data_IF_200400814315
#
_entry.id   IF_200400814315
#
_cell.length_a   1.000
_cell.length_b   1.000
_cell.length_c   1.000
_cell.angle_alpha   90.00
_cell.angle_beta   90.00
_cell.angle_gamma   90.00
#
_symmetry.space_group_name_H-M   'P 1'
#
loop_
_entity.id
_entity.type
_entity.pdbx_description
1 polymer ?
#
# COMPACT_ATOMS: atom_id res chain seq x y z
N UNK A 1 63.46 -6.56 -26.39
CA UNK A 1 61.85 -6.30 -26.80
C UNK A 1 61.11 -7.25 -26.15
N UNK A 2 61.08 -8.60 -25.76
CA UNK A 2 60.49 -9.03 -24.76
C UNK A 2 59.41 -8.78 -23.99
N UNK A 3 59.90 -8.32 -23.36
CA UNK A 3 59.81 -7.69 -21.91
C UNK A 3 58.29 -6.46 -22.26
N UNK A 4 58.12 -5.94 -23.25
CA UNK A 4 57.38 -4.66 -23.97
C UNK A 4 56.23 -5.23 -24.38
N UNK A 5 56.55 -6.34 -25.76
CA UNK A 5 55.39 -7.03 -25.87
C UNK A 5 54.59 -7.68 -24.73
N UNK A 6 54.93 -8.89 -23.95
CA UNK A 6 54.29 -8.96 -23.12
C UNK A 6 53.52 -7.93 -22.46
N UNK A 7 54.20 -6.86 -22.01
CA UNK A 7 53.12 -5.88 -21.27
C UNK A 7 52.10 -5.51 -21.71
N UNK A 8 52.60 -4.86 -23.02
CA UNK A 8 51.15 -4.82 -24.37
C UNK A 8 50.17 -5.35 -24.40
N UNK A 9 50.85 -6.73 -24.72
CA UNK A 9 49.70 -7.86 -24.34
C UNK A 9 48.53 -8.03 -23.54
N UNK A 10 49.53 -7.93 -22.21
CA UNK A 10 48.78 -8.15 -20.81
C UNK A 10 47.73 -6.82 -20.69
N UNK A 11 48.21 -5.94 -20.99
CA UNK A 11 47.22 -4.52 -20.77
C UNK A 11 45.95 -4.57 -21.90
N UNK A 12 46.42 -5.07 -23.16
CA UNK A 12 45.11 -5.05 -24.52
C UNK A 12 44.30 -6.18 -23.47
N UNK A 13 44.70 -6.89 -22.83
CA UNK A 13 43.39 -8.16 -22.56
C UNK A 13 43.28 -7.94 -21.21
N UNK A 14 43.61 -7.05 -20.64
CA UNK A 14 42.75 -6.18 -19.13
C UNK A 14 41.85 -5.30 -19.68
N UNK A 15 41.76 -4.23 -21.02
CA UNK A 15 41.38 -3.57 -21.41
C UNK A 15 39.60 -4.57 -21.76
N UNK A 16 40.43 -4.92 -22.61
CA UNK A 16 38.81 -6.19 -23.46
C UNK A 16 38.43 -6.93 -22.61
N UNK A 17 38.81 -7.33 -21.22
CA UNK A 17 38.04 -7.92 -20.27
C UNK A 17 36.98 -7.25 -19.56
N UNK A 18 37.90 -5.87 -19.20
CA UNK A 18 37.44 -4.69 -18.51
C UNK A 18 36.17 -4.43 -19.66
N UNK A 19 36.24 -4.09 -20.72
CA UNK A 19 35.31 -3.75 -22.02
C UNK A 19 33.76 -4.44 -22.04
N UNK A 20 34.69 -5.65 -21.96
CA UNK A 20 33.12 -6.94 -21.86
C UNK A 20 32.39 -6.99 -20.86
N UNK A 21 33.08 -6.84 -19.37
CA UNK A 21 32.38 -6.64 -17.84
C UNK A 21 31.36 -5.24 -18.40
N UNK A 22 31.07 -4.22 -18.44
CA UNK A 22 30.63 -3.05 -18.92
C UNK A 22 29.52 -3.40 -19.90
N UNK A 23 29.85 -4.34 -21.13
CA UNK A 23 28.73 -4.67 -21.87
C UNK A 23 27.29 -5.79 -21.21
N UNK A 24 27.61 -6.27 -20.56
CA UNK A 24 26.86 -7.52 -19.65
C UNK A 24 26.29 -6.18 -18.48
N UNK A 25 24.56 -6.39 -18.58
CA UNK A 25 24.44 -6.02 -17.37
C UNK A 25 24.88 -6.70 -16.53
N UNK A 26 25.46 -6.14 -15.32
CA UNK A 26 26.10 -6.63 -14.36
C UNK A 26 24.77 -7.75 -13.27
N UNK A 27 24.87 -8.73 -13.39
CA UNK A 27 24.61 -9.63 -12.47
C UNK A 27 25.29 -9.96 -11.44
N UNK A 28 24.57 -8.94 -10.30
CA UNK A 28 25.67 -8.95 -8.73
C UNK A 28 25.48 -9.85 -8.38
N UNK A 29 26.09 -11.13 -7.67
CA UNK A 29 25.93 -12.18 -7.02
C UNK A 29 26.59 -11.64 -5.87
N UNK A 30 26.04 -11.27 -5.15
CA UNK A 30 27.10 -10.96 -3.67
C UNK A 30 26.40 -11.73 -2.76
N UNK A 31 27.53 -12.75 -2.26
CA UNK A 31 27.04 -13.69 -0.76
C UNK A 31 27.55 -12.96 -0.18
N UNK A 32 27.65 -11.52 -0.39
CA UNK A 32 27.90 -10.65 1.11
C UNK A 32 26.78 -9.30 1.05
N UNK A 33 26.59 -8.28 1.84
CA UNK A 33 26.10 -7.03 1.65
C UNK A 33 26.81 -6.45 1.26
N UNK A 34 26.57 -5.43 -0.14
CA UNK A 34 26.91 -4.32 -0.67
C UNK A 34 26.33 -3.34 -0.75
N UNK A 35 27.25 -2.30 -0.16
CA UNK A 35 26.61 -1.20 -0.14
C UNK A 35 26.69 0.00 -1.50
N UNK A 36 25.39 -0.58 -2.06
CA UNK A 36 24.39 0.52 -3.53
C UNK A 36 24.35 1.48 -3.13
N UNK A 37 24.73 2.62 -3.49
CA UNK A 37 24.09 3.67 -3.59
C UNK A 37 22.51 3.80 -4.45
N UNK A 38 21.62 4.72 -3.88
CA UNK A 38 20.56 4.02 -4.34
C UNK A 38 20.32 4.96 -5.85
N UNK A 39 21.24 5.86 -6.35
CA UNK A 39 22.09 6.39 -7.61
C UNK A 39 22.03 5.36 -8.44
N UNK A 40 22.56 4.51 -7.96
CA UNK A 40 23.54 3.14 -8.99
C UNK A 40 22.31 2.12 -9.14
N UNK A 41 21.09 1.83 -8.54
CA UNK A 41 20.38 1.50 -8.97
C UNK A 41 19.31 1.83 -10.22
N UNK A 42 19.84 1.18 -11.05
CA UNK A 42 18.44 2.10 -12.09
C UNK A 42 17.26 1.40 -12.01
N UNK A 43 16.21 1.81 -10.67
CA UNK A 43 15.00 2.02 -10.52
C UNK A 43 14.24 2.99 -11.57
N UNK A 44 14.72 2.65 -12.77
CA UNK A 44 13.64 3.02 -13.80
C UNK A 44 12.54 3.12 -13.48
N UNK A 45 11.75 2.05 -12.88
CA UNK A 45 10.37 2.13 -12.42
C UNK A 45 10.05 1.04 -12.03
N UNK A 46 10.39 1.95 -10.36
CA UNK A 46 9.49 1.73 -8.96
C UNK A 46 8.40 2.46 -9.18
N UNK A 47 7.17 1.72 -10.30
CA UNK A 47 6.17 2.99 -10.15
C UNK A 47 5.58 3.15 -9.09
N UNK A 48 6.23 4.73 -8.72
CA UNK A 48 5.60 4.95 -6.96
C UNK A 48 4.31 5.15 -7.11
N UNK A 49 3.48 5.46 -8.53
CA UNK A 49 1.85 4.95 -8.46
C UNK A 49 1.17 3.78 -8.73
N UNK A 50 2.19 2.39 -8.75
CA UNK A 50 1.53 1.65 -8.45
C UNK A 50 1.26 1.03 -6.92
N UNK A 51 2.59 1.70 -6.54
CA UNK A 51 2.43 1.51 -5.07
C UNK A 51 1.45 2.39 -4.38
N UNK A 52 1.44 3.55 -4.63
CA UNK A 52 0.64 4.86 -4.09
C UNK A 52 -0.71 4.24 -4.88
N UNK A 53 -1.05 3.67 -5.78
CA UNK A 53 -2.46 3.37 -6.52
C UNK A 53 -2.87 2.07 -5.26
N UNK A 54 -2.48 1.32 -4.92
CA UNK A 54 -2.56 -0.06 -4.02
C UNK A 54 -2.78 1.20 -2.92
N UNK A 55 -2.03 1.44 -1.80
CA UNK A 55 -2.25 2.26 -0.69
C UNK A 55 -3.70 2.73 -0.77
N UNK A 56 -3.81 3.77 -2.29
CA UNK A 56 -5.13 4.59 -1.72
C UNK A 56 -6.34 3.97 -2.27
N UNK A 57 -6.11 2.69 -2.90
CA UNK A 57 -6.94 1.27 -2.65
C UNK A 57 -7.50 0.82 -1.87
N UNK A 58 -6.46 0.70 -0.85
CA UNK A 58 -6.65 -0.06 0.53
C UNK A 58 -7.23 1.36 1.42
N UNK A 59 -6.78 1.90 1.50
CA UNK A 59 -7.00 3.67 2.45
C UNK A 59 -8.50 3.58 1.98
N UNK A 60 -9.45 3.53 0.37
CA UNK A 60 -10.61 4.31 0.22
C UNK A 60 -11.61 2.61 0.46
N UNK A 61 -10.83 1.77 0.61
CA UNK A 61 -11.56 0.23 0.43
C UNK A 61 -12.08 0.19 2.15
N UNK A 62 -10.90 0.81 3.26
CA UNK A 62 -11.17 0.66 4.43
C UNK A 62 -12.08 1.58 5.01
N UNK A 63 -12.02 3.19 4.44
CA UNK A 63 -12.39 4.06 4.63
C UNK A 63 -13.98 3.96 4.34
N UNK A 64 -14.05 3.51 3.43
CA UNK A 64 -16.10 3.42 2.80
C UNK A 64 -16.40 1.83 3.42
N UNK A 65 -15.74 1.12 3.54
CA UNK A 65 -16.55 0.23 4.70
C UNK A 65 -16.76 0.59 6.01
N UNK A 66 -15.66 1.19 6.88
CA UNK A 66 -15.91 1.37 8.00
C UNK A 66 -16.77 2.33 8.30
N UNK A 67 -16.71 3.07 7.64
CA UNK A 67 -17.87 4.59 7.59
C UNK A 67 -19.37 4.23 7.41
N UNK A 68 -19.56 3.31 6.07
CA UNK A 68 -20.68 2.77 5.74
C UNK A 68 -21.60 1.97 7.14
N UNK A 69 -20.74 1.05 7.84
CA UNK A 69 -21.00 -0.10 8.64
C UNK A 69 -21.17 0.50 10.46
N UNK A 70 -20.29 1.64 9.93
CA UNK A 70 -20.74 2.50 11.49
C UNK A 70 -21.67 3.03 11.50
N UNK A 71 -21.82 4.30 9.71
CA UNK A 71 -23.36 5.22 9.70
C UNK A 71 -24.85 3.89 9.93
N UNK A 72 -24.59 2.83 9.10
CA UNK A 72 -25.52 1.77 9.10
C UNK A 72 -26.05 0.83 10.52
N UNK A 73 -25.27 0.71 11.19
CA UNK A 73 -25.41 0.36 12.44
C UNK A 73 -25.83 1.63 13.29
N UNK A 74 -25.57 2.74 13.40
CA UNK A 74 -26.39 3.94 13.87
C UNK A 74 -27.63 4.40 13.39
N UNK A 75 -28.00 4.42 12.18
CA UNK A 75 -29.38 4.45 11.87
C UNK A 75 -30.39 2.80 12.04
N UNK A 76 -29.75 1.82 12.26
CA UNK A 76 -30.39 0.26 12.53
C UNK A 76 -30.78 0.43 14.00
N UNK A 77 -29.49 1.24 15.09
CA UNK A 77 -29.79 1.68 16.34
C UNK A 77 -30.93 2.54 16.29
N UNK A 78 -30.66 3.45 15.91
CA UNK A 78 -31.78 4.55 16.54
C UNK A 78 -33.30 4.19 15.61
N UNK A 79 -33.27 3.92 14.60
CA UNK A 79 -34.49 3.14 13.81
C UNK A 79 -34.93 2.27 14.65
N UNK A 80 -34.37 1.30 15.05
CA UNK A 80 -34.85 0.22 16.03
C UNK A 80 -35.84 0.64 17.23
N UNK A 81 -34.75 1.33 17.71
CA UNK A 81 -35.18 2.19 18.74
C UNK A 81 -36.64 3.08 19.27
N UNK A 82 -36.40 3.58 17.98
CA UNK A 82 -37.56 4.54 18.05
C UNK A 82 -38.90 3.90 16.96
N UNK A 83 -38.86 2.95 16.19
CA UNK A 83 -39.80 1.82 15.64
C UNK A 83 -40.14 0.97 16.36
N UNK A 84 -39.58 0.54 17.59
CA UNK A 84 -39.63 -0.75 18.52
C UNK A 84 -41.20 -0.13 18.87
N UNK A 85 -41.50 0.83 19.40
CA UNK A 85 -43.15 1.50 20.02
C UNK A 85 -43.32 2.48 18.60
N UNK A 86 -44.60 2.42 18.03
CA UNK A 86 -45.28 3.15 17.76
C UNK A 86 -45.60 4.74 18.51
N UNK A 87 -45.17 5.69 18.59
CA UNK A 87 -45.50 6.61 19.42
C UNK A 87 -46.54 7.17 19.18
N UNK A 88 -47.54 6.41 18.66
CA UNK A 88 -48.89 6.83 18.84
C UNK A 88 -49.71 5.89 19.81
N UNK A 89 -49.37 4.81 19.76
CA UNK A 89 -49.32 3.62 20.59
C UNK A 89 -49.12 3.82 22.42
N UNK A 90 -47.47 4.84 22.32
CA UNK A 90 -46.96 4.99 23.53
C UNK A 90 -47.88 6.54 24.03
N UNK A 91 -48.12 7.21 23.42
CA UNK A 91 -49.02 8.60 23.37
C UNK A 91 -50.55 8.30 23.84
N UNK A 92 -50.95 7.14 23.11
CA UNK A 92 -52.20 6.72 23.84
C UNK A 92 -52.19 6.20 25.02
N UNK A 93 -51.33 5.11 25.34
CA UNK A 93 -51.10 4.53 27.04
C UNK A 93 -51.03 5.54 27.90
N UNK A 94 -49.91 6.94 27.74
CA UNK A 94 -49.60 7.66 28.39
C UNK A 94 -51.25 8.00 28.93
N UNK A 95 -52.08 8.82 27.77
CA UNK A 95 -53.31 9.52 27.90
C UNK A 95 -54.35 8.10 28.35
N UNK A 96 -54.30 7.33 27.98
CA UNK A 96 -55.27 6.32 28.86
C UNK A 96 -55.12 5.99 30.14
N UNK A 97 -53.39 5.89 30.65
CA UNK A 97 -53.53 5.78 32.25
C UNK A 97 -53.64 6.86 32.88
N UNK A 98 -53.28 8.39 32.26
CA UNK A 98 -53.96 9.48 33.17
C UNK A 98 -55.23 10.14 32.94
N UNK A 99 -55.99 9.33 32.20
CA UNK A 99 -57.49 9.71 32.25
C UNK A 99 -58.03 8.70 32.62
N UNK A 100 -57.71 7.58 32.76
CA UNK A 100 -57.95 6.56 33.11
C UNK A 100 -57.96 6.00 35.00
N UNK A 101 -57.21 6.81 35.42
CA UNK A 101 -56.39 6.60 36.95
C UNK A 101 -57.49 7.87 37.54
N UNK A 102 -58.91 7.85 37.88
CA UNK A 102 -59.49 8.42 38.63
C UNK A 102 -60.76 7.49 39.42
#
# INVERSE_FOLDING_TARGET
>A
MFLLKNLVSSISKVTQDLGNIVSITPVVNTGSSVNVNVSDINIANVSTTGLLSNVISTVTDTVSHTTTDLVSNVVGTVTGTVGSTNPIDTVTNIIGGVTGGV
#
